data_IF_892204924018
#
_entry.id   IF_892204924018
#
_cell.length_a   1.000
_cell.length_b   1.000
_cell.length_c   1.000
_cell.angle_alpha   90.00
_cell.angle_beta   90.00
_cell.angle_gamma   90.00
#
_symmetry.space_group_name_H-M   'P 1'
#
loop_
_entity.id
_entity.type
_entity.pdbx_description
1 polymer ?
#
# COMPACT_ATOMS: atom_id res chain seq x y z
N UNK A 1 -1.72 -10.42 -9.80
CA UNK A 1 -2.10 -11.14 -9.86
C UNK A 1 -3.90 -11.28 -9.27
N UNK A 2 -4.04 -11.20 -8.28
CA UNK A 2 -4.85 -10.22 -6.96
C UNK A 2 -6.03 -9.54 -8.00
N UNK A 3 -5.24 -8.80 -8.98
CA UNK A 3 -5.86 -7.71 -9.21
C UNK A 3 -7.10 -7.68 -10.34
N UNK A 4 -6.62 -8.92 -11.03
CA UNK A 4 -7.77 -9.36 -12.53
C UNK A 4 -7.96 -10.52 -12.14
N UNK A 5 -8.71 -10.92 -10.69
CA UNK A 5 -10.10 -11.69 -10.67
C UNK A 5 -11.08 -10.90 -9.76
N UNK A 6 -11.81 -11.13 -10.51
CA UNK A 6 -13.50 -10.66 -9.65
C UNK A 6 -14.00 -11.36 -9.32
N UNK A 7 -13.58 -10.68 -7.81
CA UNK A 7 -14.43 -11.07 -6.26
C UNK A 7 -15.65 -10.61 -6.75
N UNK A 8 -17.07 -11.24 -6.15
CA UNK A 8 -17.98 -11.43 -5.36
C UNK A 8 -17.74 -10.13 -4.28
N UNK A 9 -18.93 -9.21 -4.37
CA UNK A 9 -18.99 -8.19 -2.78
C UNK A 9 -18.43 -9.51 -1.36
N UNK A 10 -18.88 -10.46 -1.28
CA UNK A 10 -19.41 -11.02 -0.34
C UNK A 10 -17.41 -11.30 0.46
N UNK A 11 -17.36 -11.53 -1.05
CA UNK A 11 -15.78 -12.77 -0.65
C UNK A 11 -14.97 -11.03 -0.35
N UNK A 12 -15.04 -9.86 -1.09
CA UNK A 12 -14.29 -8.88 -0.69
C UNK A 12 -14.42 -8.41 1.00
N UNK A 13 -15.78 -8.61 1.49
CA UNK A 13 -16.39 -8.25 2.61
C UNK A 13 -15.28 -8.75 3.66
N UNK A 14 -15.24 -10.53 3.23
CA UNK A 14 -14.30 -11.38 4.39
C UNK A 14 -12.86 -11.30 3.83
N UNK A 15 -12.48 -11.00 2.97
CA UNK A 15 -11.03 -10.40 2.86
C UNK A 15 -10.19 -8.86 3.30
N UNK A 16 -11.05 -8.01 3.14
CA UNK A 16 -10.81 -6.65 3.12
C UNK A 16 -11.26 -5.93 4.98
N UNK A 17 -12.46 -6.46 4.96
CA UNK A 17 -13.31 -5.51 5.37
C UNK A 17 -13.39 -6.25 6.68
N UNK A 18 -13.92 -7.50 6.87
CA UNK A 18 -13.39 -7.84 8.40
C UNK A 18 -11.97 -7.95 9.26
N UNK A 19 -10.76 -8.06 8.24
CA UNK A 19 -9.69 -7.88 8.43
C UNK A 19 -9.16 -6.92 9.05
N UNK A 20 -9.79 -5.55 8.11
CA UNK A 20 -9.26 -4.49 8.55
C UNK A 20 -10.14 -3.69 10.30
N UNK A 21 -11.40 -4.58 10.11
CA UNK A 21 -12.17 -3.90 11.35
C UNK A 21 -11.03 -4.84 12.64
N UNK A 22 -11.34 -6.08 12.69
CA UNK A 22 -10.37 -6.83 13.64
C UNK A 22 -8.79 -5.56 13.99
N UNK A 23 -7.90 -5.96 12.95
CA UNK A 23 -7.03 -4.78 13.69
C UNK A 23 -7.16 -3.43 13.68
N UNK A 24 -7.94 -2.81 13.18
CA UNK A 24 -8.28 -1.37 13.57
C UNK A 24 -8.93 -1.68 15.28
N UNK A 25 -9.37 -2.56 15.82
CA UNK A 25 -9.19 -2.82 17.28
C UNK A 25 -8.17 -3.07 17.80
N UNK A 26 -7.57 -4.07 16.99
CA UNK A 26 -5.86 -4.54 17.55
C UNK A 26 -5.16 -3.37 17.87
N UNK A 27 -4.99 -2.24 17.07
CA UNK A 27 -4.51 -1.13 16.84
C UNK A 27 -4.93 -0.40 18.24
N UNK A 28 -6.54 -0.15 18.22
CA UNK A 28 -6.84 1.22 19.32
C UNK A 28 -6.60 0.23 20.36
N UNK A 29 -6.29 -1.24 20.80
CA UNK A 29 -6.06 -1.77 21.94
C UNK A 29 -4.47 -1.56 22.28
N UNK A 30 -3.61 -1.84 21.41
CA UNK A 30 -2.39 -1.06 21.43
C UNK A 30 -2.27 0.23 22.15
N UNK A 31 -3.05 1.17 21.37
CA UNK A 31 -2.52 2.35 21.10
C UNK A 31 -3.14 3.04 22.70
N UNK A 32 -3.75 2.71 23.56
CA UNK A 32 -4.70 2.83 24.56
C UNK A 32 -4.35 2.16 25.89
N UNK A 33 -4.41 0.92 25.63
CA UNK A 33 -3.36 -0.17 27.06
C UNK A 33 -2.36 -0.08 27.28
N UNK A 34 -1.42 0.05 25.91
CA UNK A 34 0.47 -0.38 25.98
C UNK A 34 0.73 0.94 25.73
N UNK A 35 0.28 1.89 24.54
CA UNK A 35 1.44 2.66 24.29
C UNK A 35 1.18 3.92 25.17
N UNK A 36 -0.21 3.71 25.81
CA UNK A 36 -0.80 4.91 26.59
C UNK A 36 -1.32 6.57 26.10
N UNK A 37 -1.73 6.32 24.87
CA UNK A 37 -2.04 7.13 24.01
C UNK A 37 -3.35 7.48 23.57
N UNK A 38 -3.77 8.90 23.98
CA UNK A 38 -5.29 8.54 23.65
C UNK A 38 -6.03 9.47 22.53
N UNK A 39 -6.39 7.71 22.05
CA UNK A 39 -6.85 7.89 20.91
C UNK A 39 -8.44 7.49 20.95
N UNK A 40 -9.18 7.82 20.02
CA UNK A 40 -10.78 7.34 19.83
C UNK A 40 -10.48 5.82 19.00
N UNK A 41 -11.48 4.72 18.50
CA UNK A 41 -12.19 4.15 17.81
C UNK A 41 -12.80 4.93 16.73
N UNK A 42 -12.03 5.17 15.52
CA UNK A 42 -12.49 5.43 14.35
C UNK A 42 -12.46 4.70 13.36
N UNK A 43 -13.54 4.26 12.77
CA UNK A 43 -13.02 3.43 11.48
C UNK A 43 -13.57 3.97 10.07
N UNK A 44 -13.46 5.10 9.75
CA UNK A 44 -13.30 6.11 8.97
C UNK A 44 -12.17 7.11 9.04
N UNK A 45 -11.08 6.36 10.18
CA UNK A 45 -9.91 7.14 9.99
C UNK A 45 -8.73 5.74 10.15
N UNK A 46 -8.58 4.96 8.80
CA UNK A 46 -7.55 4.01 9.21
C UNK A 46 -6.44 4.59 9.97
N UNK A 47 -6.13 3.27 11.08
CA UNK A 47 -4.68 3.31 12.06
C UNK A 47 -3.66 3.05 10.78
N UNK A 48 -2.60 3.58 11.22
CA UNK A 48 -1.66 3.46 10.82
C UNK A 48 -1.06 3.05 9.03
N UNK A 49 -1.14 1.75 8.79
CA UNK A 49 -1.23 0.89 7.32
C UNK A 49 -2.51 0.52 7.07
N UNK A 50 -3.29 0.56 7.77
CA UNK A 50 -4.87 -0.16 7.63
C UNK A 50 -5.38 0.95 6.40
N UNK A 51 -5.10 1.76 5.97
CA UNK A 51 -5.72 2.65 4.89
C UNK A 51 -5.50 1.92 3.87
N UNK A 52 -4.58 1.01 3.72
CA UNK A 52 -4.50 -0.24 1.89
C UNK A 52 -5.48 -1.09 2.11
N UNK A 53 -5.74 -1.55 2.95
CA UNK A 53 -7.02 -2.62 3.40
C UNK A 53 -8.65 -1.76 3.07
N UNK A 54 -8.70 -0.57 3.37
CA UNK A 54 -9.80 0.53 2.74
C UNK A 54 -9.31 0.93 1.36
N UNK A 55 -8.35 1.53 1.18
CA UNK A 55 -7.98 1.77 -0.25
C UNK A 55 -8.44 0.49 -1.69
N UNK A 56 -8.09 -0.59 -1.06
CA UNK A 56 -7.61 -2.08 -1.65
C UNK A 56 -9.35 -2.21 -1.46
N UNK A 57 -10.34 -2.02 -1.09
CA UNK A 57 -11.67 -2.04 -1.14
C UNK A 57 -12.72 -1.25 -2.32
N UNK A 58 -11.97 -0.46 -1.83
CA UNK A 58 -12.23 0.89 -3.03
C UNK A 58 -12.07 0.71 -4.37
N UNK A 59 -10.68 0.49 -4.54
CA UNK A 59 -10.11 -0.10 -5.91
C UNK A 59 -10.66 -0.90 -6.78
N UNK A 60 -11.54 -2.22 -5.95
CA UNK A 60 -12.04 -3.45 -6.03
C UNK A 60 -13.56 -2.97 -6.54
N UNK A 61 -14.05 -2.01 -5.97
CA UNK A 61 -15.03 -1.93 -6.08
C UNK A 61 -15.67 -0.94 -7.43
N UNK A 62 -14.15 0.00 -7.51
CA UNK A 62 -14.71 0.96 -8.80
C UNK A 62 -13.72 0.74 -10.38
N UNK A 63 -12.85 -0.43 -10.03
CA UNK A 63 -12.08 -0.57 -11.10
C UNK A 63 -12.66 -1.31 -12.38
N UNK A 64 -14.07 -2.15 -11.83
CA UNK A 64 -14.86 -2.71 -12.77
C UNK A 64 -15.61 -1.98 -14.01
N UNK A 65 -16.06 -0.34 -13.20
CA UNK A 65 -16.41 0.44 -14.32
C UNK A 65 -15.63 1.65 -14.77
N UNK A 66 -14.57 2.00 -14.11
CA UNK A 66 -13.40 2.97 -14.90
C UNK A 66 -12.74 2.46 -15.79
N UNK A 67 -12.28 1.00 -15.79
CA UNK A 67 -11.86 0.35 -17.09
C UNK A 67 -12.40 0.48 -18.59
N UNK A 68 -13.87 0.79 -18.16
CA UNK A 68 -14.46 0.96 -19.10
C UNK A 68 -14.30 2.79 -19.87
N UNK A 69 -13.68 3.69 -18.92
CA UNK A 69 -13.31 5.00 -19.79
C UNK A 69 -12.29 5.20 -20.48
N UNK A 70 -12.26 5.69 -21.40
CA UNK A 70 -11.02 6.04 -22.50
C UNK A 70 -10.04 6.09 -21.91
N UNK A 71 -8.62 6.33 -21.75
CA UNK A 71 -7.61 7.04 -21.25
C UNK A 71 -7.85 7.28 -19.66
N UNK A 72 -8.30 6.01 -19.07
CA UNK A 72 -8.57 5.65 -17.62
C UNK A 72 -7.20 5.90 -16.66
N UNK A 73 -6.15 5.35 -17.24
CA UNK A 73 -5.34 5.95 -16.48
C UNK A 73 -4.47 7.45 -16.31
N UNK A 74 -4.62 8.13 -17.34
CA UNK A 74 -4.40 9.41 -16.93
C UNK A 74 -5.45 10.22 -16.40
N UNK A 75 -6.88 9.73 -16.36
CA UNK A 75 -7.19 10.26 -15.23
C UNK A 75 -7.72 10.18 -14.16
N UNK A 76 -7.52 8.62 -13.68
CA UNK A 76 -6.47 8.44 -12.50
C UNK A 76 -5.43 9.36 -11.68
N UNK A 77 -4.86 9.51 -12.95
CA UNK A 77 -3.67 10.52 -12.23
C UNK A 77 -3.84 11.69 -12.31
N UNK A 78 -4.58 12.19 -12.81
CA UNK A 78 -4.98 13.66 -12.39
C UNK A 78 -5.74 13.62 -11.09
N UNK A 79 -6.74 12.97 -11.43
CA UNK A 79 -7.63 12.84 -9.64
C UNK A 79 -6.73 12.71 -8.83
N UNK A 80 -5.39 11.81 -8.95
CA UNK A 80 -4.11 11.66 -7.91
C UNK A 80 -3.71 13.32 -8.01
N UNK A 81 -3.64 14.07 -8.57
CA UNK A 81 -3.00 15.35 -8.88
C UNK A 81 -3.73 16.51 -8.28
N UNK A 82 -5.20 16.20 -8.56
CA UNK A 82 -6.37 17.05 -7.87
C UNK A 82 -6.50 16.62 -6.39
N UNK A 83 -6.31 15.78 -5.94
CA UNK A 83 -6.21 15.23 -4.77
C UNK A 83 -5.86 16.14 -3.63
N UNK A 84 -4.59 16.62 -4.55
CA UNK A 84 -3.56 17.33 -3.53
C UNK A 84 -3.82 19.05 -3.15
N UNK A 85 -5.26 19.13 -3.82
CA UNK A 85 -5.53 20.21 -3.24
C UNK A 85 -6.57 20.10 -2.01
N UNK A 86 -7.50 19.39 -1.68
CA UNK A 86 -8.09 18.91 -0.85
C UNK A 86 -7.53 18.78 0.98
N UNK A 87 -7.88 18.85 1.98
CA UNK A 87 -7.40 19.38 3.29
C UNK A 87 -7.98 17.64 3.61
N UNK A 88 -8.42 16.92 3.02
CA UNK A 88 -9.96 15.76 3.39
C UNK A 88 -9.04 14.80 4.72
N UNK A 89 -7.53 14.83 4.43
CA UNK A 89 -6.60 14.18 5.64
C UNK A 89 -6.71 12.67 5.78
N UNK A 90 -7.32 12.08 6.83
CA UNK A 90 -7.01 10.90 6.94
C UNK A 90 -8.70 10.16 6.79
N UNK A 91 -9.22 10.73 6.56
CA UNK A 91 -10.79 10.77 5.85
C UNK A 91 -11.51 9.87 4.73
N UNK A 92 -11.61 8.66 5.67
CA UNK A 92 -11.68 6.96 4.67
C UNK A 92 -10.47 6.69 3.85
N UNK A 93 -9.48 7.60 4.18
CA UNK A 93 -7.76 7.17 3.40
C UNK A 93 -8.33 7.85 1.85
N UNK A 94 -9.36 8.63 1.56
CA UNK A 94 -9.47 9.34 0.10
C UNK A 94 -8.30 9.50 -0.81
N UNK A 95 -7.23 10.66 -0.03
CA UNK A 95 -6.52 11.31 -0.60
C UNK A 95 -5.65 10.09 -1.29
N UNK A 96 -5.33 9.13 -0.50
CA UNK A 96 -4.48 7.91 -0.43
C UNK A 96 -5.02 7.23 -1.73
N UNK A 97 -6.09 6.86 -1.50
CA UNK A 97 -6.99 5.91 -2.39
C UNK A 97 -7.20 6.66 -3.77
N UNK A 98 -6.84 8.00 -4.11
CA UNK A 98 -6.44 8.48 -5.85
C UNK A 98 -5.38 8.55 -5.88
N UNK A 99 -4.32 9.18 -5.08
CA UNK A 99 -2.50 9.09 -5.30
C UNK A 99 -2.78 7.90 -5.29
N UNK A 100 -2.53 6.75 -5.17
CA UNK A 100 -1.88 5.58 -5.23
C UNK A 100 -2.66 4.24 -6.70
N UNK A 101 -4.21 5.25 -6.66
CA UNK A 101 -4.88 4.37 -7.73
C UNK A 101 -4.12 4.19 -9.50
N UNK A 102 -3.71 5.15 -9.69
CA UNK A 102 -2.61 4.86 -11.19
C UNK A 102 -1.77 3.63 -10.76
N UNK A 103 -0.95 3.79 -9.62
CA UNK A 103 -0.47 2.31 -9.69
C UNK A 103 -0.84 0.74 -9.45
N UNK A 104 -2.49 0.93 -9.04
CA UNK A 104 -3.04 -0.26 -9.16
C UNK A 104 -3.80 -0.40 -9.95
N UNK A 105 -3.60 0.29 -11.08
CA UNK A 105 -4.61 0.75 -12.14
C UNK A 105 -3.50 -0.41 -13.49
N UNK A 106 -2.66 0.88 -12.99
CA UNK A 106 -1.33 -0.30 -14.12
C UNK A 106 -0.81 -1.53 -14.16
N UNK A 107 -0.99 -2.02 -12.52
CA UNK A 107 -0.73 -3.32 -12.20
C UNK A 107 -2.16 -4.36 -12.53
N UNK A 108 -3.18 -3.58 -12.71
CA UNK A 108 -4.33 -4.51 -13.18
C UNK A 108 -3.93 -4.71 -14.56
N UNK A 109 -3.75 -4.04 -15.51
CA UNK A 109 -3.27 -3.55 -16.83
C UNK A 109 -1.90 -4.55 -17.36
N UNK A 110 -0.97 -5.14 -16.30
CA UNK A 110 0.33 -5.68 -16.69
C UNK A 110 -0.04 -6.41 -17.14
N UNK A 111 0.69 -7.04 -18.37
CA UNK A 111 0.53 -8.20 -19.42
C UNK A 111 2.63 -8.81 -18.85
N UNK A 112 2.58 -9.89 -18.41
CA UNK A 112 3.76 -10.58 -18.52
C UNK A 112 4.67 -10.80 -19.89
N UNK A 113 3.74 -10.73 -20.68
CA UNK A 113 4.31 -11.47 -21.84
C UNK A 113 4.55 -10.39 -22.47
N UNK A 114 4.26 -8.78 -22.82
CA UNK A 114 4.54 -7.80 -22.96
C UNK A 114 6.11 -7.49 -22.59
N UNK A 115 5.60 -7.32 -20.62
CA UNK A 115 7.12 -7.27 -20.08
C UNK A 115 8.38 -8.12 -20.50
N UNK A 116 7.95 -9.34 -20.85
CA UNK A 116 9.01 -9.99 -20.87
C UNK A 116 10.14 -9.66 -22.33
N UNK A 117 8.65 -9.07 -23.41
CA UNK A 117 9.14 -8.72 -24.96
C UNK A 117 10.36 -7.26 -24.64
N UNK A 118 9.91 -6.26 -23.80
CA UNK A 118 10.87 -5.50 -23.24
C UNK A 118 11.64 -5.54 -22.68
N UNK A 119 11.51 -6.49 -21.75
CA UNK A 119 12.92 -6.96 -20.70
C UNK A 119 14.29 -7.48 -21.75
N UNK A 120 13.26 -8.50 -22.33
CA UNK A 120 14.48 -9.30 -23.12
C UNK A 120 15.23 -8.23 -23.90
N UNK A 121 15.08 -7.16 -24.69
CA UNK A 121 15.98 -6.27 -25.50
C UNK A 121 16.70 -4.87 -24.42
N UNK A 122 16.19 -4.86 -23.06
CA UNK A 122 16.18 -3.65 -22.42
C UNK A 122 16.88 -3.64 -20.97
N UNK A 123 16.89 -5.38 -20.66
CA UNK A 123 17.69 -5.53 -19.80
C UNK A 123 18.58 -4.32 -18.89
N UNK A 124 19.71 -3.63 -19.48
CA UNK A 124 20.96 -2.94 -19.06
C UNK A 124 19.89 -1.60 -18.97
N UNK A 125 19.29 -1.46 -20.11
CA UNK A 125 18.92 0.01 -19.89
C UNK A 125 17.88 0.41 -18.73
N UNK A 126 16.92 -0.67 -18.50
CA UNK A 126 15.62 -0.58 -17.65
C UNK A 126 16.86 -0.87 -16.19
N UNK A 127 17.51 -1.48 -16.04
CA UNK A 127 18.20 -1.63 -14.63
C UNK A 127 19.38 -0.03 -14.69
N UNK A 128 20.06 0.31 -15.55
CA UNK A 128 19.92 1.94 -15.43
C UNK A 128 19.17 3.02 -15.45
N UNK A 129 17.93 2.95 -15.86
CA UNK A 129 17.10 3.69 -15.35
C UNK A 129 16.47 3.65 -13.76
N UNK A 130 16.47 2.38 -13.40
CA UNK A 130 15.88 2.72 -11.62
C UNK A 130 17.25 2.28 -11.09
N UNK A 131 18.58 2.48 -11.53
CA UNK A 131 19.98 2.83 -10.78
C UNK A 131 19.93 4.91 -10.71
N UNK A 132 19.31 5.46 -11.39
CA UNK A 132 19.50 6.51 -11.70
C UNK A 132 18.21 7.07 -11.36
N UNK A 133 17.53 6.34 -11.18
CA UNK A 133 15.54 6.59 -11.00
C UNK A 133 15.80 7.25 -9.30
N UNK A 134 17.18 5.66 -8.32
CA UNK A 134 17.58 5.75 -7.03
C UNK A 134 18.28 7.16 -6.54
N UNK A 135 19.46 6.99 -7.29
CA UNK A 135 20.12 8.24 -7.30
C UNK A 135 19.96 9.97 -7.71
N UNK A 136 18.82 9.73 -8.06
CA UNK A 136 17.86 10.74 -8.18
C UNK A 136 16.92 11.00 -7.24
N UNK A 137 16.28 10.21 -6.63
CA UNK A 137 15.60 9.95 -5.61
C UNK A 137 16.46 10.54 -4.23
N UNK A 138 17.91 10.08 -3.94
CA UNK A 138 18.55 10.07 -3.08
C UNK A 138 19.00 11.25 -3.23
N UNK A 139 19.59 11.87 -4.37
CA UNK A 139 19.94 13.08 -4.01
C UNK A 139 19.04 14.34 -3.88
N UNK A 140 17.84 13.71 -4.33
CA UNK A 140 16.80 14.53 -3.91
C UNK A 140 16.58 14.53 -2.02
N UNK A 141 16.92 13.61 -1.51
CA UNK A 141 16.00 13.53 -0.25
C UNK A 141 17.79 13.82 0.77
N UNK A 142 18.82 13.88 -0.21
CA UNK A 142 20.47 13.94 0.68
C UNK A 142 20.77 15.79 0.45
N UNK A 143 20.72 16.72 -0.64
CA UNK A 143 20.76 17.48 -0.66
C UNK A 143 20.19 18.71 0.29
N UNK A 144 19.08 18.52 1.19
CA UNK A 144 18.98 19.71 1.91
C UNK A 144 17.44 20.16 1.54
N UNK A 145 17.52 20.07 0.04
CA UNK A 145 16.15 20.18 -0.25
C UNK A 145 15.03 20.53 0.48
N UNK A 146 14.43 21.12 1.29
CA UNK A 146 13.13 20.85 2.52
C UNK A 146 12.42 20.48 1.77
N UNK A 147 12.34 19.19 0.83
CA UNK A 147 11.12 18.72 0.36
C UNK A 147 10.90 17.56 1.92
N UNK A 148 9.39 17.51 2.35
CA UNK A 148 8.75 17.07 3.01
C UNK A 148 8.42 15.95 2.89
N UNK A 149 9.25 14.89 3.77
CA UNK A 149 8.78 13.25 3.11
C UNK A 149 6.99 13.01 3.23
N UNK A 150 6.58 13.80 3.69
CA UNK A 150 5.10 14.30 3.66
C UNK A 150 4.00 14.05 2.24
N UNK A 151 5.00 14.43 1.26
CA UNK A 151 4.43 14.70 -0.01
C UNK A 151 4.08 13.09 -0.91
N UNK A 152 4.77 11.98 -0.17
CA UNK A 152 5.06 10.91 -0.64
C UNK A 152 4.03 9.56 -0.25
N UNK A 153 3.53 10.46 0.91
CA UNK A 153 2.71 9.64 2.07
C UNK A 153 0.75 9.64 1.17
N UNK A 154 0.66 10.63 -0.03
CA UNK A 154 -0.36 10.96 -0.61
C UNK A 154 -1.51 11.16 0.33
N UNK A 155 -1.19 11.51 1.70
CA UNK A 155 -2.23 11.71 2.85
C UNK A 155 -2.73 13.85 2.76
N UNK A 156 -1.55 14.33 2.38
CA UNK A 156 -1.24 15.66 3.03
C UNK A 156 -1.66 16.54 1.89
N UNK A 157 -2.60 17.96 2.05
CA UNK A 157 -2.76 18.66 1.27
C UNK A 157 -1.02 19.57 0.27
N UNK A 158 -0.97 19.99 -0.57
CA UNK A 158 0.19 20.48 -0.78
C UNK A 158 0.42 21.73 0.09
N UNK A 159 -0.50 22.53 0.86
CA UNK A 159 -0.09 23.45 1.97
C UNK A 159 0.18 22.73 3.04
N UNK A 160 -0.18 21.47 3.66
CA UNK A 160 0.43 20.55 4.76
C UNK A 160 1.95 20.46 4.52
N UNK A 161 2.02 20.66 3.26
CA UNK A 161 3.79 19.87 2.99
C UNK A 161 5.01 20.85 3.04
N UNK A 162 3.70 22.61 2.87
CA UNK A 162 5.10 23.62 2.88
C UNK A 162 5.03 23.93 1.55
N UNK A 163 4.34 23.15 0.56
CA UNK A 163 4.39 23.68 -0.61
C UNK A 163 3.54 24.28 -1.21
N UNK A 164 3.45 25.59 -2.20
CA UNK A 164 2.92 26.17 -2.62
C UNK A 164 2.17 25.02 -3.93
N UNK A 165 0.91 25.53 -4.52
CA UNK A 165 -0.36 24.57 -5.13
C UNK A 165 0.87 24.09 -6.52
N UNK A 166 1.57 24.79 -7.15
CA UNK A 166 2.29 24.69 -8.69
C UNK A 166 3.31 23.97 -8.21
N UNK A 167 3.94 24.20 -7.51
CA UNK A 167 5.43 23.64 -6.71
C UNK A 167 4.61 21.97 -6.11
N UNK A 168 3.82 21.67 -5.54
CA UNK A 168 3.51 20.16 -5.26
C UNK A 168 2.79 19.66 -6.04
N UNK A 169 2.07 20.08 -7.14
CA UNK A 169 1.59 19.42 -8.60
C UNK A 169 2.81 19.19 -9.14
N UNK A 170 4.12 19.79 -9.47
CA UNK A 170 4.68 19.55 -10.21
C UNK A 170 5.69 18.54 -9.47
N UNK A 171 6.21 18.85 -8.30
CA UNK A 171 6.48 17.55 -7.51
C UNK A 171 6.09 15.99 -7.44
N UNK A 172 4.51 16.21 -7.22
CA UNK A 172 3.80 15.32 -7.67
C UNK A 172 3.54 14.31 -9.13
N UNK A 173 3.67 14.87 -9.68
CA UNK A 173 3.71 14.73 -10.97
C UNK A 173 5.05 13.86 -11.82
N UNK A 174 6.36 14.32 -11.02
CA UNK A 174 7.52 14.28 -10.93
C UNK A 174 7.69 12.84 -10.45
N UNK A 175 7.25 12.86 -8.99
CA UNK A 175 7.15 11.21 -7.98
C UNK A 175 6.50 9.74 -8.89
N UNK A 176 5.51 10.31 -9.52
CA UNK A 176 4.63 9.51 -10.57
C UNK A 176 5.64 9.26 -11.61
N UNK A 177 6.36 9.83 -12.05
CA UNK A 177 7.17 9.43 -13.34
C UNK A 177 8.62 8.53 -13.05
N UNK A 178 8.79 9.07 -11.59
CA UNK A 178 10.22 8.47 -10.73
C UNK A 178 9.68 6.90 -10.27
N UNK A 179 8.49 7.08 -9.66
CA UNK A 179 7.73 6.05 -9.25
C UNK A 179 7.22 4.64 -10.55
N UNK A 180 6.99 5.22 -11.52
CA UNK A 180 6.42 3.66 -12.39
C UNK A 180 7.75 3.19 -13.03
N UNK A 181 8.54 4.39 -13.53
CA UNK A 181 10.30 3.80 -13.61
C UNK A 181 10.72 2.79 -12.74
N UNK A 182 10.75 3.38 -11.36
CA UNK A 182 11.36 2.50 -10.53
C UNK A 182 10.68 1.35 -10.05
N UNK A 183 9.39 1.15 -9.90
CA UNK A 183 8.66 -0.07 -10.40
C UNK A 183 8.62 -0.79 -11.94
N UNK A 184 8.82 -0.20 -12.70
CA UNK A 184 9.33 -0.74 -14.14
C UNK A 184 10.94 -1.60 -14.18
N UNK A 185 11.80 -0.80 -13.63
CA UNK A 185 13.13 -1.48 -12.91
C UNK A 185 13.44 -2.03 -11.92
N UNK A 186 12.48 -2.26 -10.70
CA UNK A 186 12.51 -3.81 -9.76
C UNK A 186 12.00 -4.67 -10.54
N UNK A 187 10.50 -4.24 -11.35
CA UNK A 187 10.09 -5.50 -12.07
C UNK A 187 11.25 -6.19 -13.20
N UNK A 188 11.89 -5.84 -13.68
CA UNK A 188 13.15 -6.17 -14.08
C UNK A 188 14.32 -7.22 -13.80
N UNK A 189 14.10 -6.83 -12.34
CA UNK A 189 15.53 -7.28 -11.63
C UNK A 189 15.42 -8.40 -10.87
N UNK A 190 13.56 -8.82 -10.45
CA UNK A 190 13.05 -9.84 -9.52
C UNK A 190 12.97 -11.13 -10.61
N UNK A 191 13.86 -12.10 -9.88
CA UNK A 191 14.00 -13.21 -10.10
C UNK A 191 12.71 -14.16 -10.09
N UNK A 192 12.47 -14.92 -11.82
CA UNK A 192 11.02 -15.53 -11.79
C UNK A 192 10.71 -17.02 -11.38
N UNK A 193 12.01 -17.56 -10.78
CA UNK A 193 11.81 -18.63 -9.96
C UNK A 193 10.85 -18.34 -8.88
N UNK A 194 10.70 -19.94 -8.67
CA UNK A 194 9.99 -20.45 -7.11
C UNK A 194 11.66 -20.08 -6.17
N UNK A 195 11.51 -19.68 -5.08
CA UNK A 195 12.78 -19.35 -4.05
C UNK A 195 12.43 -19.60 -3.10
N UNK A 196 12.93 -19.69 -2.04
CA UNK A 196 12.60 -19.71 -0.56
C UNK A 196 12.23 -18.97 0.00
N UNK A 197 12.42 -17.20 -0.31
CA UNK A 197 11.39 -16.04 0.08
C UNK A 197 10.05 -15.92 -1.08
N UNK A 198 9.71 -16.91 -1.84
CA UNK A 198 8.33 -16.83 -2.03
C UNK A 198 7.29 -17.11 -1.48
N UNK A 199 7.45 -17.30 -0.76
CA UNK A 199 6.53 -17.95 0.92
C UNK A 199 6.08 -16.86 1.33
N UNK A 200 7.09 -15.31 0.68
CA UNK A 200 6.37 -14.10 1.22
C UNK A 200 5.58 -13.62 0.70
N UNK A 201 5.24 -13.55 -0.75
CA UNK A 201 4.58 -13.13 -1.38
C UNK A 201 3.00 -13.47 -0.73
N UNK A 202 3.05 -15.23 -0.85
CA UNK A 202 2.10 -15.54 -0.59
C UNK A 202 1.30 -15.57 1.02
N UNK A 203 2.26 -14.77 1.81
CA UNK A 203 1.43 -14.37 2.95
C UNK A 203 1.98 -12.59 3.43
N UNK A 204 1.66 -12.12 2.48
CA UNK A 204 2.11 -10.92 2.55
C UNK A 204 0.90 -10.20 3.27
N UNK A 205 -0.38 -10.67 3.30
CA UNK A 205 -1.52 -10.24 4.33
C UNK A 205 -0.75 -9.70 5.95
N UNK A 206 -0.39 -11.43 6.11
CA UNK A 206 -0.34 -11.35 7.30
C UNK A 206 1.05 -10.04 7.72
N UNK A 207 2.37 -10.82 6.79
CA UNK A 207 2.96 -9.17 7.35
C UNK A 207 2.66 -7.71 7.34
N UNK A 208 2.02 -7.91 5.77
CA UNK A 208 1.22 -6.07 6.10
C UNK A 208 0.33 -5.93 7.05
N UNK A 209 -0.47 -6.75 7.85
CA UNK A 209 -1.34 -6.58 8.91
C UNK A 209 -0.78 -6.38 10.17
N UNK A 210 0.61 -7.36 10.52
CA UNK A 210 1.52 -7.39 11.80
C UNK A 210 2.49 -6.29 11.93
N UNK A 211 3.23 -6.03 10.92
CA UNK A 211 4.64 -5.02 10.83
C UNK A 211 4.25 -3.82 11.47
N UNK A 212 2.88 -2.84 11.02
CA UNK A 212 2.60 -1.84 11.49
C UNK A 212 2.40 -1.90 12.90
N UNK A 213 1.67 -3.31 13.40
CA UNK A 213 1.63 -3.20 15.42
C UNK A 213 3.73 -3.24 15.98
N UNK A 214 4.01 -4.33 15.31
CA UNK A 214 5.31 -3.89 15.32
C UNK A 214 6.08 -2.47 15.63
N UNK A 215 5.85 -1.80 14.23
CA UNK A 215 6.30 -0.65 14.16
C UNK A 215 6.26 0.46 15.00
N UNK A 216 4.51 0.44 15.27
CA UNK A 216 4.23 1.18 16.55
C UNK A 216 5.03 1.35 18.00
N UNK A 217 4.73 0.30 18.44
CA UNK A 217 5.99 -0.47 19.05
C UNK A 217 7.00 0.18 19.26
N UNK A 218 7.85 0.10 18.19
CA UNK A 218 9.36 0.72 17.90
C UNK A 218 9.57 2.20 18.01
N UNK A 219 8.79 2.52 17.61
CA UNK A 219 8.15 4.30 17.83
C UNK A 219 7.87 4.89 19.16
N UNK A 220 7.07 4.08 19.56
CA UNK A 220 6.74 4.38 21.16
C UNK A 220 7.98 4.31 22.23
N UNK A 221 8.74 3.31 21.71
CA UNK A 221 10.05 2.87 22.94
C UNK A 221 11.50 3.74 22.00
N UNK A 222 10.72 4.73 20.78
CA UNK A 222 12.00 5.11 20.99
C UNK A 222 13.22 4.80 19.88
N UNK A 223 13.51 3.19 19.51
CA UNK A 223 14.22 2.88 19.10
C UNK A 223 14.80 3.26 17.55
N UNK A 224 14.18 3.76 17.09
CA UNK A 224 13.78 4.23 15.55
C UNK A 224 15.21 6.09 15.67
N UNK A 225 14.89 6.75 16.96
CA UNK A 225 15.23 7.38 17.10
C UNK A 225 16.45 7.62 17.85
N UNK A 226 17.41 6.02 18.06
CA UNK A 226 18.46 5.51 18.40
C UNK A 226 19.50 5.56 17.47
N UNK A 227 19.05 5.40 16.00
CA UNK A 227 19.61 4.58 14.78
C UNK A 227 20.36 5.96 14.48
N UNK A 228 21.75 6.28 14.51
CA UNK A 228 22.44 7.02 14.27
C UNK A 228 23.78 6.66 13.40
N UNK A 229 23.97 5.24 13.75
CA UNK A 229 25.41 4.92 13.26
C UNK A 229 25.00 3.84 11.60
N UNK A 230 25.91 3.95 11.12
CA UNK A 230 25.35 2.57 9.81
C UNK A 230 25.48 1.48 10.40
N UNK A 231 26.07 0.95 11.76
CA UNK A 231 25.85 -0.67 12.25
C UNK A 231 24.61 -0.24 12.50
N UNK A 232 24.12 0.10 13.52
CA UNK A 232 22.84 0.38 13.41
C UNK A 232 21.22 0.36 12.89
N UNK A 233 22.17 1.07 11.89
CA UNK A 233 21.63 0.56 10.64
C UNK A 233 21.18 -0.35 9.57
N UNK A 234 22.14 -1.01 9.92
CA UNK A 234 22.54 -2.58 9.34
C UNK A 234 21.65 -3.61 10.28
N UNK A 235 21.82 -3.12 11.49
CA UNK A 235 20.73 -4.07 12.46
C UNK A 235 19.71 -4.39 12.41
N UNK A 236 19.35 -3.06 12.55
CA UNK A 236 17.50 -2.50 12.50
C UNK A 236 17.49 -3.34 10.38
N UNK A 237 18.14 -3.05 9.78
CA UNK A 237 17.82 -3.61 8.59
C UNK A 237 17.93 -5.43 8.83
N UNK A 238 18.89 -6.12 9.25
CA UNK A 238 18.57 -7.45 9.29
C UNK A 238 17.47 -7.69 10.63
N UNK A 239 17.38 -6.72 11.42
CA UNK A 239 15.79 -6.89 12.48
C UNK A 239 14.76 -6.92 11.47
N UNK A 240 14.51 -6.20 10.66
CA UNK A 240 13.15 -5.94 9.99
C UNK A 240 13.30 -7.11 8.79
N UNK A 241 14.17 -7.94 8.78
CA UNK A 241 14.33 -8.91 7.36
C UNK A 241 13.96 -9.92 7.89
N UNK A 242 14.55 -10.19 9.26
CA UNK A 242 13.80 -11.47 10.32
C UNK A 242 12.30 -11.29 10.96
N UNK A 243 12.04 -10.20 10.93
CA UNK A 243 10.95 -9.61 11.23
C UNK A 243 9.76 -10.02 10.74
N UNK A 244 9.91 -9.82 9.25
CA UNK A 244 9.49 -9.97 7.62
C UNK A 244 9.23 -11.60 7.49
N UNK A 245 10.27 -12.35 8.01
CA UNK A 245 10.10 -14.10 8.06
C UNK A 245 8.97 -14.30 9.49
N UNK A 246 9.40 -14.00 10.16
CA UNK A 246 8.61 -14.46 11.49
C UNK A 246 7.18 -13.91 11.25
N UNK A 247 6.77 -13.00 10.81
CA UNK A 247 5.35 -12.16 10.78
C UNK A 247 4.80 -13.30 9.72
N UNK A 248 5.45 -14.01 9.02
CA UNK A 248 5.25 -14.95 7.45
C UNK A 248 5.32 -16.37 8.39
N UNK A 249 5.45 -16.68 9.32
CA UNK A 249 5.20 -17.84 9.89
C UNK A 249 3.78 -18.34 10.13
N UNK A 250 3.94 -19.76 10.07
CA UNK A 250 2.22 -20.33 10.28
C UNK A 250 1.19 -19.60 11.18
N UNK A 251 1.32 -19.42 12.14
CA UNK A 251 1.19 -18.70 13.32
C UNK A 251 0.48 -17.19 12.94
N UNK A 252 0.86 -16.46 12.33
CA UNK A 252 0.60 -15.15 12.30
C UNK A 252 -0.60 -15.45 10.99
N UNK A 253 -0.31 -16.25 9.86
CA UNK A 253 -0.78 -16.26 8.78
C UNK A 253 -2.00 -17.01 8.79
N UNK A 254 -2.05 -18.46 10.06
CA UNK A 254 -2.92 -18.82 9.92
C UNK A 254 -4.68 -18.26 10.56
N UNK A 255 -3.62 -17.18 11.23
CA UNK A 255 -4.61 -15.99 11.88
C UNK A 255 -5.71 -15.40 11.25
N UNK A 256 -5.01 -14.64 10.35
CA UNK A 256 -5.66 -13.81 9.39
C UNK A 256 -6.05 -14.53 8.60
N UNK A 257 -5.87 -16.06 8.08
CA UNK A 257 -6.59 -16.99 7.24
C UNK A 257 -8.34 -16.75 7.88
N UNK A 258 -7.71 -17.18 9.15
CA UNK A 258 -8.75 -17.51 10.22
C UNK A 258 -9.97 -16.50 10.31
N UNK A 259 -9.35 -15.48 10.25
CA UNK A 259 -10.12 -13.90 10.36
C UNK A 259 -10.69 -13.86 8.61
N UNK A 260 -10.04 -13.84 8.07
CA UNK A 260 -10.83 -13.92 6.52
C UNK A 260 -11.80 -15.20 6.62
N UNK A 261 -11.68 -16.37 6.69
CA UNK A 261 -12.61 -17.05 6.63
C UNK A 261 -13.97 -16.65 7.27
N UNK A 262 -14.09 -15.81 8.24
CA UNK A 262 -15.11 -15.18 9.14
C UNK A 262 -16.46 -14.96 8.12
N UNK A 263 -17.87 -15.78 8.04
CA UNK A 263 -18.55 -16.01 6.84
C UNK A 263 -19.97 -14.72 7.79
N UNK A 264 -19.88 -14.03 6.91
CA UNK A 264 -21.45 -12.97 7.04
C UNK A 264 -22.62 -13.94 7.03
N UNK A 265 -23.50 -14.53 7.74
CA UNK A 265 -24.62 -14.78 7.23
C UNK A 265 -25.41 -14.01 5.82
N UNK A 266 -25.80 -14.88 4.94
CA UNK A 266 -25.93 -13.91 3.60
C UNK A 266 -27.63 -13.67 3.98
N UNK A 267 -27.70 -12.23 3.83
CA UNK A 267 -29.64 -12.07 4.12
C UNK A 267 -30.37 -12.30 3.16
N UNK A 268 -29.76 -12.67 2.04
CA UNK A 268 -30.89 -13.26 0.78
C UNK A 268 -30.25 -14.62 0.49
N UNK A 269 -31.22 -15.76 1.05
CA UNK A 269 -31.66 -16.47 0.14
C UNK A 269 -33.55 -16.62 0.37
N UNK A 270 -33.88 -16.03 -0.13
CA UNK A 270 -35.79 -16.02 -0.33
C UNK A 270 -35.72 -17.55 -0.78
N UNK A 271 -36.56 -18.41 -0.49
CA UNK A 271 -36.45 -19.66 -0.88
C UNK A 271 -37.59 -19.54 -2.79
N UNK A 272 -37.50 -19.73 -3.08
CA UNK A 272 -38.22 -19.69 -4.54
C UNK A 272 -39.31 -20.40 -4.05
N UNK A 273 -40.51 -19.61 -4.26
CA UNK A 273 -42.14 -19.78 -3.44
C UNK A 273 -41.91 -21.16 -4.66
N UNK A 274 -42.52 -22.18 -4.19
CA UNK A 274 -43.49 -23.11 -4.65
C UNK A 274 -44.39 -22.19 -5.91
N UNK A 275 -44.76 -22.39 -6.37
CA UNK A 275 -46.36 -21.77 -7.03
C UNK A 275 -46.78 -22.72 -7.35
N UNK A 276 -47.94 -22.86 -6.77
CA UNK A 276 -49.11 -23.97 -6.90
C UNK A 276 -49.96 -22.85 -8.31
#
# INVERSE_FOLDING_TARGET
>A
YFSKKDMGLEKLIQKLVIPYFVFELLYYFLYVFVIHKDTGLYFNRPKFSLWYLMSLFFWRIITPYFKKIPGNLAIAILLGLLVGFTQLGNFFSIPRTLFFYPFFLAGYYFQEDWFRSVWAHWKGFTAGLGVLAGLLGSWVLVTGQKLSPLIFYGRYSYEDTGLSNSQGLFIRLLCYGISFLAIFAVCSIIPRGQHFYSILGVRTMSIYLFHGLVYSLLKDGHILEQVDTPLETCLLLGFCTLLTFALAAKLPYRFVTWISSITIPSVHKRPNGQND
#
